data_IF_936891943872
#
_entry.id   IF_936891943872
#
_cell.length_a   1.000
_cell.length_b   1.000
_cell.length_c   1.000
_cell.angle_alpha   90.00
_cell.angle_beta   90.00
_cell.angle_gamma   90.00
#
_symmetry.space_group_name_H-M   'P 1'
#
loop_
_entity.id
_entity.type
_entity.pdbx_description
1 polymer ?
#
# COMPACT_ATOMS: atom_id res chain seq x y z
N UNK A 1 -3.03 27.41 -19.20
CA UNK A 1 -2.51 26.35 -19.74
C UNK A 1 -3.44 25.58 -20.25
N UNK A 2 -3.43 24.86 -21.15
CA UNK A 2 -4.78 24.17 -21.28
C UNK A 2 -5.07 23.16 -20.69
N UNK A 3 -6.25 22.95 -20.07
CA UNK A 3 -6.48 22.06 -19.01
C UNK A 3 -7.08 20.27 -20.57
N UNK A 4 -6.04 19.22 -19.74
CA UNK A 4 -6.49 18.18 -20.47
C UNK A 4 -8.67 18.28 -20.36
N UNK A 5 -8.96 17.88 -21.46
CA UNK A 5 -10.51 18.39 -21.56
C UNK A 5 -10.86 16.84 -21.20
N UNK A 6 -10.71 16.04 -21.08
CA UNK A 6 -10.70 14.58 -21.30
C UNK A 6 -10.03 13.29 -19.84
N UNK A 7 -10.69 14.32 -18.47
CA UNK A 7 -9.90 13.46 -17.26
C UNK A 7 -10.19 12.30 -16.89
N UNK A 8 -11.64 12.32 -17.53
CA UNK A 8 -12.17 10.89 -17.06
C UNK A 8 -11.02 9.73 -18.34
N UNK A 9 -10.76 9.79 -19.11
CA UNK A 9 -9.55 8.88 -19.68
C UNK A 9 -8.57 8.59 -18.60
N UNK A 10 -7.94 9.93 -18.53
CA UNK A 10 -6.59 10.00 -17.81
C UNK A 10 -6.56 9.27 -16.24
N UNK A 11 -7.82 9.32 -16.26
CA UNK A 11 -7.97 8.27 -14.71
C UNK A 11 -8.54 7.00 -14.80
N UNK A 12 -9.37 7.08 -15.71
CA UNK A 12 -9.31 5.44 -16.70
C UNK A 12 -8.38 4.22 -16.76
N UNK A 13 -7.35 5.22 -17.75
CA UNK A 13 -5.71 4.37 -17.91
C UNK A 13 -4.62 4.67 -16.79
N UNK A 14 -4.75 5.40 -16.05
CA UNK A 14 -4.21 5.16 -14.61
C UNK A 14 -4.55 3.82 -13.95
N UNK A 15 -6.06 3.97 -13.78
CA UNK A 15 -6.76 2.61 -13.04
C UNK A 15 -6.42 1.68 -13.53
N UNK A 16 -6.41 1.54 -15.00
CA UNK A 16 -6.05 0.17 -15.86
C UNK A 16 -4.52 0.02 -16.06
N UNK A 17 -3.32 0.57 -15.85
CA UNK A 17 -2.21 0.88 -15.54
C UNK A 17 -1.91 -0.06 -13.87
N UNK A 18 -2.67 0.62 -13.09
CA UNK A 18 -2.72 0.18 -11.81
C UNK A 18 -2.69 -0.72 -11.42
N UNK A 19 -4.35 -1.46 -12.30
CA UNK A 19 -4.75 -3.26 -12.11
C UNK A 19 -3.70 -3.71 -13.04
N UNK A 20 -3.06 -3.21 -13.94
CA UNK A 20 -2.20 -4.59 -14.69
C UNK A 20 -1.06 -4.82 -14.12
N UNK A 21 0.46 -3.61 -13.46
CA UNK A 21 0.41 -3.51 -12.51
C UNK A 21 0.59 -4.43 -11.28
N UNK A 22 -0.83 -4.90 -10.56
CA UNK A 22 -0.93 -5.32 -9.63
C UNK A 22 -0.98 -6.68 -10.27
N UNK A 23 -1.75 -7.20 -11.25
CA UNK A 23 -1.42 -8.40 -12.12
C UNK A 23 -0.43 -8.84 -11.74
N UNK A 24 0.82 -8.22 -13.28
CA UNK A 24 2.09 -8.36 -12.87
C UNK A 24 2.87 -9.04 -12.16
N UNK A 25 2.64 -8.10 -10.83
CA UNK A 25 3.36 -7.89 -9.35
C UNK A 25 2.84 -9.58 -8.89
N UNK A 26 1.57 -10.01 -9.10
CA UNK A 26 1.26 -11.23 -8.96
C UNK A 26 2.29 -12.33 -9.62
N UNK A 27 2.69 -12.12 -11.09
CA UNK A 27 3.39 -12.84 -11.49
C UNK A 27 4.85 -13.15 -11.36
N UNK A 28 5.62 -11.63 -10.73
CA UNK A 28 7.07 -11.76 -10.96
C UNK A 28 7.50 -11.83 -9.42
N UNK A 29 8.30 -12.59 -9.32
CA UNK A 29 9.02 -13.09 -7.75
C UNK A 29 10.04 -14.10 -8.17
N UNK A 30 10.99 -14.76 -6.96
CA UNK A 30 11.57 -15.68 -7.09
C UNK A 30 11.66 -16.60 -7.52
N UNK A 31 10.30 -17.33 -7.82
CA UNK A 31 9.90 -18.55 -8.63
C UNK A 31 8.68 -17.55 -9.57
N UNK A 32 8.98 -17.32 -10.89
CA UNK A 32 7.93 -16.73 -11.53
C UNK A 32 7.09 -18.04 -12.53
N UNK A 33 6.30 -17.16 -12.05
CA UNK A 33 4.94 -17.83 -12.02
C UNK A 33 4.10 -17.41 -13.42
N UNK A 34 3.36 -18.20 -14.56
CA UNK A 34 2.77 -17.51 -15.68
C UNK A 34 1.31 -17.49 -15.19
N UNK A 35 0.75 -16.67 -15.64
CA UNK A 35 -0.59 -15.57 -16.18
C UNK A 35 -1.64 -16.94 -15.56
N UNK A 36 -1.67 -17.80 -16.03
CA UNK A 36 -2.79 -19.55 -16.07
C UNK A 36 -2.45 -20.20 -14.91
N UNK A 37 -0.81 -20.18 -14.20
CA UNK A 37 -1.01 -20.75 -13.00
C UNK A 37 -1.38 -19.54 -11.60
N UNK A 38 -0.69 -18.41 -11.62
CA UNK A 38 -1.90 -17.48 -10.63
C UNK A 38 -3.46 -17.31 -10.88
N UNK A 39 -3.94 -17.31 -11.93
CA UNK A 39 -5.18 -18.01 -11.83
C UNK A 39 -6.53 -19.11 -11.32
N UNK A 40 -5.17 -20.17 -11.76
CA UNK A 40 -5.47 -21.66 -11.60
C UNK A 40 -5.67 -21.31 -9.66
N UNK A 41 -4.74 -21.08 -9.19
CA UNK A 41 -3.87 -20.90 -7.93
C UNK A 41 -4.99 -19.83 -7.09
N UNK A 42 -5.58 -18.97 -7.69
CA UNK A 42 -6.47 -18.38 -7.01
C UNK A 42 -7.76 -18.76 -6.65
N UNK A 43 -8.24 -19.54 -8.37
CA UNK A 43 -9.70 -20.05 -8.31
C UNK A 43 -9.85 -21.12 -7.78
N UNK A 44 -8.60 -22.02 -7.54
CA UNK A 44 -9.04 -23.99 -7.75
C UNK A 44 -8.73 -24.01 -6.45
N UNK A 45 -6.93 -23.33 -5.97
CA UNK A 45 -6.27 -23.84 -5.25
C UNK A 45 -6.64 -23.42 -3.75
N UNK A 46 -6.94 -23.84 -2.41
CA UNK A 46 -7.17 -23.23 -1.49
C UNK A 46 -5.84 -22.46 -0.77
N UNK A 47 -5.69 -21.58 0.35
CA UNK A 47 -4.56 -21.81 0.95
C UNK A 47 -4.05 -22.58 2.12
N UNK A 48 -2.92 -23.35 1.58
CA UNK A 48 -2.01 -24.08 2.24
C UNK A 48 -1.79 -25.20 1.26
N UNK A 49 -2.62 -26.28 -0.19
CA UNK A 49 -1.95 -26.61 -1.00
C UNK A 49 -1.31 -26.48 -2.01
N UNK A 50 0.18 -27.14 -1.73
CA UNK A 50 1.54 -26.33 -2.39
C UNK A 50 1.77 -25.54 -2.28
N UNK A 51 3.25 -25.37 -2.28
CA UNK A 51 4.04 -25.23 -2.47
C UNK A 51 4.03 -23.02 -2.72
N UNK A 52 2.89 -23.21 -3.81
CA UNK A 52 2.63 -22.34 -5.08
C UNK A 52 1.32 -22.02 -4.55
N UNK A 53 0.44 -22.72 -4.06
CA UNK A 53 -1.02 -21.95 -3.24
C UNK A 53 -0.25 -20.93 -1.96
N UNK A 54 0.52 -21.33 -1.52
CA UNK A 54 1.06 -20.74 -0.10
C UNK A 54 2.01 -19.91 -0.16
N UNK A 55 2.86 -19.42 -1.66
CA UNK A 55 3.68 -18.38 -1.62
C UNK A 55 2.20 -17.02 -2.47
N UNK A 56 1.45 -17.44 -3.33
CA UNK A 56 0.37 -16.83 -3.63
C UNK A 56 -0.14 -16.25 -2.50
N UNK A 57 -1.08 -16.84 -1.78
CA UNK A 57 -2.08 -16.41 -1.07
C UNK A 57 -1.24 -16.14 0.60
N UNK A 58 -0.02 -16.55 1.19
CA UNK A 58 0.35 -15.76 2.01
C UNK A 58 1.51 -14.83 2.06
N UNK A 59 2.06 -14.75 0.38
CA UNK A 59 3.02 -13.51 0.43
C UNK A 59 2.80 -12.77 -0.50
N UNK A 60 2.04 -12.95 -1.65
CA UNK A 60 2.22 -12.20 -2.85
C UNK A 60 0.79 -11.34 -2.86
N UNK A 61 -0.70 -12.18 -2.83
CA UNK A 61 -1.50 -11.36 -2.52
C UNK A 61 -1.52 -10.56 -1.28
N UNK A 62 -1.43 -10.69 -0.34
CA UNK A 62 -1.01 -9.49 0.94
C UNK A 62 -0.20 -8.13 0.75
N UNK A 63 1.13 -8.68 0.04
CA UNK A 63 1.80 -7.80 -0.13
C UNK A 63 0.98 -6.83 -1.47
N UNK A 64 0.40 -7.43 -2.56
CA UNK A 64 -0.40 -6.49 -3.56
C UNK A 64 -1.42 -5.54 -2.72
N UNK A 65 -1.81 -6.03 -1.84
CA UNK A 65 -3.29 -5.78 -1.44
C UNK A 65 -2.88 -4.61 0.04
N UNK A 66 -1.84 -4.64 0.34
CA UNK A 66 -1.23 -3.69 1.13
C UNK A 66 -0.50 -2.75 0.39
N UNK A 67 0.07 -2.97 -0.74
CA UNK A 67 0.99 -2.06 -1.84
C UNK A 67 -0.30 -0.83 -2.14
N UNK A 68 -1.68 -1.74 -2.31
CA UNK A 68 -2.58 -0.66 -2.89
C UNK A 68 -3.14 -0.02 -2.11
N UNK A 69 -3.28 -0.16 -1.15
CA UNK A 69 -4.11 0.16 0.40
C UNK A 69 -3.22 1.45 0.31
N UNK A 70 -2.15 1.17 1.11
CA UNK A 70 -1.11 1.90 1.10
C UNK A 70 -1.10 2.87 0.72
N UNK A 71 -0.13 2.99 -1.18
CA UNK A 71 -0.43 3.98 -2.00
C UNK A 71 -1.59 4.99 -2.43
N UNK A 72 -2.49 3.93 -2.23
CA UNK A 72 -4.19 4.66 -2.39
C UNK A 72 -4.22 5.69 -1.14
N UNK A 73 -3.97 4.99 0.23
CA UNK A 73 -4.26 6.26 1.21
C UNK A 73 -3.21 7.40 1.46
N UNK A 74 -1.79 7.19 0.97
CA UNK A 74 -0.82 8.25 0.17
C UNK A 74 -1.52 9.20 -0.24
N UNK A 75 -1.89 8.44 -1.75
CA UNK A 75 -2.61 9.65 -2.34
C UNK A 75 -3.80 10.62 -2.65
N UNK A 76 -4.35 9.67 -1.89
CA UNK A 76 -5.74 10.60 -1.12
C UNK A 76 -5.29 11.70 -0.10
N UNK A 77 -4.14 11.13 0.89
CA UNK A 77 -3.94 12.11 1.89
C UNK A 77 -3.06 13.55 1.31
N UNK A 78 -2.32 13.12 0.13
CA UNK A 78 -1.78 14.05 -0.32
C UNK A 78 -2.86 15.16 -1.30
N UNK A 79 -3.52 14.70 -2.03
CA UNK A 79 -4.91 15.31 -2.51
C UNK A 79 -5.48 16.11 -1.61
N UNK A 80 -5.96 15.75 -0.48
CA UNK A 80 -6.70 16.25 0.43
C UNK A 80 -5.83 17.48 1.00
N UNK A 81 -4.52 17.42 1.50
CA UNK A 81 -3.70 18.49 2.13
C UNK A 81 -3.23 19.56 1.52
N UNK A 82 -3.13 19.33 -0.46
CA UNK A 82 -3.33 19.89 -0.88
C UNK A 82 -4.32 21.02 -1.34
N UNK A 83 -5.62 20.28 -1.50
CA UNK A 83 -6.65 20.90 -0.91
C UNK A 83 -6.98 21.81 0.29
N UNK A 84 -6.58 21.25 1.30
CA UNK A 84 -6.83 22.00 2.50
C UNK A 84 -6.07 23.54 2.55
N UNK A 85 -4.73 23.26 2.05
CA UNK A 85 -3.73 24.39 2.42
C UNK A 85 -3.84 24.80 0.95
N UNK A 86 -4.73 24.96 -0.05
CA UNK A 86 -4.70 25.40 -1.50
C UNK A 86 -3.02 25.33 -2.00
N UNK A 87 -2.25 24.66 -1.39
CA UNK A 87 -1.08 24.41 -2.09
C UNK A 87 -0.55 23.73 -2.68
N UNK A 88 -0.23 23.38 -3.81
CA UNK A 88 -0.08 22.08 -4.82
C UNK A 88 1.47 21.62 -4.00
N UNK A 89 2.73 22.29 -3.44
CA UNK A 89 3.50 21.67 -2.92
C UNK A 89 3.53 20.99 -1.81
N UNK A 90 2.68 21.30 -1.17
CA UNK A 90 2.01 20.64 0.34
C UNK A 90 2.14 19.17 0.13
N UNK A 91 3.25 18.77 1.45
CA UNK A 91 3.69 17.34 1.32
C UNK A 91 3.05 16.60 3.00
N UNK A 92 2.34 15.46 2.69
CA UNK A 92 1.99 15.04 4.11
C UNK A 92 2.53 14.59 5.12
N UNK A 93 3.83 15.01 5.07
CA UNK A 93 5.07 14.62 6.27
C UNK A 93 5.24 15.58 7.17
N UNK A 94 4.19 17.04 6.80
CA UNK A 94 4.62 18.49 7.35
C UNK A 94 3.33 18.41 8.49
N UNK A 95 2.48 17.69 8.85
CA UNK A 95 1.62 17.19 10.32
C UNK A 95 1.68 16.76 11.25
N UNK A 96 3.53 16.34 11.38
CA UNK A 96 3.77 15.45 12.16
C UNK A 96 3.33 13.72 12.31
N UNK A 97 2.43 13.54 11.90
CA UNK A 97 1.93 12.25 12.20
C UNK A 97 3.24 11.18 11.70
N UNK A 98 4.45 11.37 10.41
CA UNK A 98 5.24 10.70 10.09
C UNK A 98 6.38 10.45 11.00
N UNK A 99 7.05 11.46 11.60
CA UNK A 99 7.63 11.74 12.51
C UNK A 99 7.07 10.96 14.06
N UNK A 100 6.08 11.32 14.77
CA UNK A 100 5.14 10.29 15.44
C UNK A 100 5.17 8.77 15.80
N UNK A 101 5.01 8.66 14.69
CA UNK A 101 5.08 7.00 14.30
C UNK A 101 6.05 6.44 14.05
N UNK A 102 7.64 7.31 13.39
CA UNK A 102 8.68 6.76 13.72
C UNK A 102 9.30 6.38 15.17
N UNK A 103 9.00 7.76 15.51
CA UNK A 103 9.41 7.48 16.99
C UNK A 103 8.74 6.19 17.68
N UNK A 104 7.23 5.98 17.54
CA UNK A 104 6.46 5.29 18.48
C UNK A 104 7.57 3.56 18.04
N UNK A 105 7.82 3.45 16.41
CA UNK A 105 8.04 2.31 16.11
C UNK A 105 9.40 1.85 16.68
N UNK A 106 10.42 3.06 16.64
CA UNK A 106 11.58 2.67 16.84
C UNK A 106 11.67 2.87 18.52
N UNK A 107 11.02 3.05 19.42
CA UNK A 107 10.45 2.70 20.53
C UNK A 107 10.14 1.48 20.79
N UNK A 108 9.44 1.01 20.24
CA UNK A 108 8.72 -0.26 20.16
C UNK A 108 10.11 -1.54 20.02
N UNK A 109 10.85 -1.05 19.15
CA UNK A 109 11.98 -1.82 18.67
C UNK A 109 12.83 -2.12 19.70
N UNK A 110 13.31 -0.44 20.20
CA UNK A 110 14.33 -0.68 21.39
C UNK A 110 14.26 -1.34 22.41
N UNK A 111 13.00 -1.45 22.66
CA UNK A 111 11.81 -2.20 24.12
C UNK A 111 11.79 -3.50 23.76
N UNK A 112 12.40 -3.77 22.36
CA UNK A 112 11.84 -5.46 21.96
C UNK A 112 10.60 -6.04 21.66
N UNK A 113 9.50 -5.28 22.00
CA UNK A 113 8.04 -5.78 21.74
C UNK A 113 7.60 -6.33 20.44
N UNK A 114 6.68 -7.17 20.83
CA UNK A 114 6.32 -8.17 20.01
C UNK A 114 5.67 -7.09 18.69
N UNK A 115 5.31 -7.91 17.25
CA UNK A 115 4.76 -7.07 16.68
C UNK A 115 3.19 -6.43 16.49
N UNK A 116 2.35 -6.92 17.24
CA UNK A 116 1.24 -6.33 17.79
C UNK A 116 1.73 -5.01 18.28
N UNK A 117 2.33 -5.02 18.93
CA UNK A 117 2.60 -4.01 20.00
C UNK A 117 3.57 -2.80 19.11
N UNK A 118 4.46 -3.43 18.51
CA UNK A 118 4.87 -2.54 17.49
C UNK A 118 3.89 -1.56 16.62
N UNK A 119 3.08 -1.93 15.75
CA UNK A 119 1.68 -1.73 15.06
C UNK A 119 1.30 -0.57 15.62
N UNK A 120 0.60 -0.79 17.12
CA UNK A 120 -0.45 -0.10 17.96
C UNK A 120 0.62 1.13 18.56
N UNK A 121 2.33 0.93 18.84
CA UNK A 121 2.82 1.77 19.00
C UNK A 121 3.35 3.16 18.19
N UNK A 122 3.29 3.05 17.06
CA UNK A 122 3.76 3.73 15.55
C UNK A 122 2.42 3.73 15.22
N UNK A 123 1.37 3.11 15.50
CA UNK A 123 -0.10 3.97 14.93
C UNK A 123 -0.60 5.51 16.52
N UNK A 124 -0.62 4.52 17.59
CA UNK A 124 -0.35 5.69 19.07
C UNK A 124 0.19 6.89 18.67
N UNK A 125 1.50 6.60 18.40
CA UNK A 125 2.23 8.24 18.59
C UNK A 125 2.33 9.17 17.32
N UNK A 126 1.54 8.11 16.72
CA UNK A 126 1.44 9.33 14.83
C UNK A 126 0.33 9.78 15.44
N UNK A 127 -0.64 9.52 15.93
CA UNK A 127 -2.07 10.07 16.40
C UNK A 127 -1.72 11.15 17.48
N UNK A 128 -1.21 10.44 18.69
CA UNK A 128 -0.10 11.62 19.42
C UNK A 128 0.30 13.10 19.06
N UNK A 129 0.74 13.17 17.51
CA UNK A 129 1.39 13.82 16.76
C UNK A 129 0.72 14.95 16.32
N UNK A 130 -0.92 14.57 16.39
CA UNK A 130 -1.98 15.49 15.76
C UNK A 130 -2.73 16.37 16.81
N UNK A 131 -2.23 16.24 18.16
CA UNK A 131 -3.03 16.64 19.35
C UNK A 131 -1.92 18.19 19.66
#
# INVERSE_FOLDING_TARGET
MPANSQPWLVQGSLALATLGIAVASLCFGQYPLSLSAVGRTLVHLPPGEGVIGQIVWSVRLPRVVMALLAGGALGLCGATLQGVFQNPLVDPHIIGVTAGSAFGGTLAILLGVGSLLMMASTFFFGLVALG
#
